data_IF_562392460335
#
_entry.id   IF_562392460335
#
_cell.length_a   1.000
_cell.length_b   1.000
_cell.length_c   1.000
_cell.angle_alpha   90.00
_cell.angle_beta   90.00
_cell.angle_gamma   90.00
#
_symmetry.space_group_name_H-M   'P 1'
#
loop_
_entity.id
_entity.type
_entity.pdbx_description
1 polymer ?
#
# COMPACT_ATOMS: atom_id res chain seq x y z
N UNK A 1 -8.37 -6.85 -23.97
CA UNK A 1 -6.96 -7.25 -23.24
C UNK A 1 -7.54 -6.94 -21.39
N UNK A 2 -7.56 -5.43 -20.98
CA UNK A 2 -8.75 -4.91 -20.46
C UNK A 2 -9.92 -4.94 -20.24
N UNK A 3 -10.62 -5.22 -21.07
CA UNK A 3 -11.84 -5.24 -21.08
C UNK A 3 -12.55 -6.61 -20.29
N UNK A 4 -11.46 -7.66 -21.14
CA UNK A 4 -11.58 -9.03 -20.80
C UNK A 4 -11.13 -9.70 -19.35
N UNK A 5 -9.87 -8.30 -18.40
CA UNK A 5 -9.87 -8.73 -17.24
C UNK A 5 -8.15 -9.77 -17.59
N UNK A 6 -7.97 -9.78 -18.21
CA UNK A 6 -6.89 -10.21 -18.53
C UNK A 6 -5.79 -9.35 -19.57
N UNK A 7 -5.01 -8.39 -18.92
CA UNK A 7 -4.23 -7.89 -19.07
C UNK A 7 -2.61 -8.24 -19.97
N UNK A 8 -1.93 -9.29 -18.93
CA UNK A 8 -1.46 -10.28 -19.32
C UNK A 8 0.22 -9.17 -19.87
N UNK A 9 0.71 -8.13 -18.74
CA UNK A 9 1.72 -7.56 -19.50
C UNK A 9 3.11 -8.35 -18.23
N UNK A 10 2.80 -8.97 -17.36
CA UNK A 10 3.72 -9.33 -16.72
C UNK A 10 4.44 -8.56 -15.57
N UNK A 11 3.61 -6.90 -15.31
CA UNK A 11 3.50 -6.03 -14.05
C UNK A 11 2.37 -5.78 -13.27
N UNK A 12 2.37 -5.75 -12.50
CA UNK A 12 1.10 -5.83 -11.36
C UNK A 12 1.54 -4.77 -10.59
N UNK A 13 0.75 -4.00 -9.41
CA UNK A 13 0.79 -3.26 -8.77
C UNK A 13 2.18 -2.69 -8.19
N UNK A 14 2.79 -3.95 -7.26
CA UNK A 14 3.96 -3.59 -6.74
C UNK A 14 5.07 -2.89 -7.79
N UNK A 15 4.97 -3.12 -9.10
CA UNK A 15 5.76 -2.91 -9.96
C UNK A 15 5.26 -1.23 -9.95
N UNK A 16 3.79 -1.17 -10.00
CA UNK A 16 3.36 -0.02 -10.55
C UNK A 16 4.07 1.29 -9.58
N UNK A 17 3.50 0.48 -8.10
CA UNK A 17 4.66 1.73 -6.98
C UNK A 17 5.47 1.61 -7.71
N UNK A 18 6.39 0.83 -7.53
CA UNK A 18 7.71 1.13 -7.42
C UNK A 18 8.40 1.64 -8.82
N UNK A 19 7.69 1.97 -10.06
CA UNK A 19 8.09 2.77 -11.16
C UNK A 19 7.23 4.27 -10.79
N UNK A 20 6.40 4.04 -9.75
CA UNK A 20 5.72 5.75 -9.68
C UNK A 20 6.25 6.28 -8.94
N UNK A 21 7.35 5.78 -7.60
CA UNK A 21 7.79 6.22 -6.82
C UNK A 21 9.21 6.80 -7.57
N UNK A 22 9.84 6.04 -8.18
CA UNK A 22 10.59 6.22 -9.22
C UNK A 22 10.54 7.50 -10.37
N UNK A 23 9.85 7.27 -11.02
CA UNK A 23 8.94 8.77 -11.80
C UNK A 23 9.31 9.89 -11.14
N UNK A 24 8.45 9.93 -9.93
CA UNK A 24 8.35 11.42 -9.05
C UNK A 24 9.81 11.84 -8.09
N UNK A 25 10.32 10.95 -8.31
CA UNK A 25 11.94 11.31 -7.59
C UNK A 25 12.69 11.39 -8.68
N UNK A 26 12.67 10.69 -9.79
CA UNK A 26 14.16 11.58 -11.09
C UNK A 26 13.27 12.66 -11.55
N UNK A 27 11.75 12.73 -11.48
CA UNK A 27 11.53 14.12 -12.60
C UNK A 27 10.43 14.62 -11.40
N UNK A 28 10.71 15.70 -10.38
CA UNK A 28 9.66 15.95 -9.31
C UNK A 28 8.85 16.75 -10.02
N UNK A 29 7.24 16.49 -9.04
CA UNK A 29 6.18 17.10 -10.15
C UNK A 29 6.18 18.62 -9.69
N UNK A 30 5.10 19.67 -9.94
CA UNK A 30 5.33 20.78 -9.73
C UNK A 30 6.50 22.19 -10.62
N UNK A 31 7.03 21.27 -11.41
CA UNK A 31 7.82 22.73 -12.12
C UNK A 31 7.82 23.66 -13.11
N UNK A 32 7.58 24.80 -13.37
CA UNK A 32 7.07 25.48 -14.18
C UNK A 32 7.74 25.01 -15.55
N UNK A 33 7.09 24.38 -16.30
CA UNK A 33 7.38 24.20 -18.01
C UNK A 33 8.43 25.53 -18.40
N UNK A 34 9.68 25.12 -19.41
CA UNK A 34 10.16 23.68 -19.03
C UNK A 34 10.86 22.87 -18.05
N UNK A 35 10.72 21.94 -17.26
CA UNK A 35 11.34 21.83 -15.92
C UNK A 35 12.60 21.60 -16.28
N UNK A 36 13.32 22.31 -14.98
CA UNK A 36 15.03 22.58 -14.89
C UNK A 36 15.32 20.90 -14.21
N UNK A 37 14.41 20.43 -13.54
CA UNK A 37 15.21 18.74 -13.11
C UNK A 37 14.41 17.81 -13.92
N UNK A 38 14.70 17.47 -15.31
CA UNK A 38 14.47 15.83 -15.45
C UNK A 38 14.96 14.67 -14.83
N UNK A 39 16.64 14.71 -14.47
CA UNK A 39 17.02 13.55 -13.37
C UNK A 39 17.23 14.48 -12.72
N UNK A 40 16.82 14.11 -10.99
CA UNK A 40 16.97 14.44 -10.15
C UNK A 40 18.40 13.41 -9.53
N UNK A 41 18.19 12.07 -9.92
CA UNK A 41 19.36 11.10 -9.51
C UNK A 41 20.61 11.25 -10.24
N UNK A 42 20.85 12.47 -11.62
CA UNK A 42 22.26 12.76 -12.07
C UNK A 42 23.22 13.12 -11.32
N UNK A 43 24.12 12.73 -11.38
CA UNK A 43 25.65 12.81 -10.27
C UNK A 43 25.82 11.75 -9.31
N UNK A 44 24.52 11.43 -8.84
CA UNK A 44 24.61 10.44 -7.84
C UNK A 44 25.28 9.28 -8.55
N UNK A 45 26.38 8.15 -7.30
CA UNK A 45 26.82 7.28 -7.61
C UNK A 45 25.29 5.68 -7.79
N UNK A 46 25.75 4.88 -8.75
CA UNK A 46 24.53 4.01 -8.70
C UNK A 46 24.11 3.32 -7.49
N UNK A 47 25.02 3.31 -6.30
CA UNK A 47 24.55 2.30 -5.30
C UNK A 47 23.66 3.56 -4.29
N UNK A 48 24.53 5.09 -4.34
CA UNK A 48 23.43 5.70 -3.44
C UNK A 48 21.97 6.08 -4.35
N UNK A 49 22.06 6.13 -5.59
CA UNK A 49 20.78 6.21 -6.60
C UNK A 49 19.61 4.84 -6.23
N UNK A 50 20.13 3.51 -6.01
CA UNK A 50 19.48 2.78 -5.62
C UNK A 50 19.06 2.68 -4.17
N UNK A 51 19.99 3.22 -3.17
CA UNK A 51 19.27 3.08 -1.61
C UNK A 51 18.20 4.72 -1.83
N UNK A 52 18.40 5.26 -2.11
CA UNK A 52 17.44 6.35 -2.57
C UNK A 52 15.89 6.32 -2.77
N UNK A 53 16.24 5.30 -4.51
CA UNK A 53 15.01 5.15 -4.72
C UNK A 53 14.43 3.86 -4.15
N UNK A 54 15.27 3.11 -3.40
CA UNK A 54 14.28 1.84 -2.63
C UNK A 54 13.83 2.76 -1.07
N UNK A 55 14.32 3.63 -0.49
CA UNK A 55 14.04 4.69 0.19
C UNK A 55 12.56 5.14 0.11
N UNK A 56 12.39 5.74 -0.90
CA UNK A 56 11.59 6.44 -1.08
C UNK A 56 10.07 5.72 -1.90
N UNK A 57 10.89 4.52 -2.50
CA UNK A 57 9.59 3.31 -2.70
C UNK A 57 8.62 2.91 -1.85
N UNK A 58 9.57 3.08 -0.36
CA UNK A 58 9.27 2.82 1.05
C UNK A 58 8.03 2.83 1.30
N UNK A 59 8.28 4.90 1.23
CA UNK A 59 7.41 5.54 1.96
C UNK A 59 5.98 5.78 0.90
N UNK A 60 6.37 5.42 -0.15
CA UNK A 60 4.97 5.35 -1.11
C UNK A 60 4.00 4.11 -0.81
N UNK A 61 4.77 2.57 -0.78
CA UNK A 61 4.61 1.36 -0.84
C UNK A 61 3.82 1.16 0.90
N UNK A 62 4.21 2.22 2.17
CA UNK A 62 3.95 1.79 3.01
C UNK A 62 2.73 2.59 2.89
N UNK A 63 2.42 3.98 2.46
CA UNK A 63 1.63 4.95 2.70
C UNK A 63 0.47 4.65 1.60
N UNK A 64 0.56 3.40 0.72
CA UNK A 64 -0.60 2.87 -0.14
C UNK A 64 -1.07 1.91 0.84
N UNK A 65 -0.18 0.87 1.30
CA UNK A 65 -0.58 0.02 2.28
C UNK A 65 -1.84 0.41 3.14
N UNK A 66 -1.61 1.74 4.45
CA UNK A 66 -2.52 2.22 4.71
C UNK A 66 -3.67 2.82 4.24
N UNK A 67 -3.65 3.41 2.88
CA UNK A 67 -4.45 4.02 2.45
C UNK A 67 -4.66 3.61 0.69
N UNK A 68 -4.80 2.50 0.20
CA UNK A 68 -4.82 2.09 -0.86
C UNK A 68 -5.85 2.75 -1.98
N UNK A 69 -5.96 4.14 -1.77
CA UNK A 69 -6.63 5.18 -3.07
C UNK A 69 -5.50 6.04 -3.47
N UNK A 70 -5.44 6.15 -5.12
CA UNK A 70 -4.85 6.90 -5.53
C UNK A 70 -5.25 8.06 -6.10
N UNK A 71 -6.69 8.74 -5.98
CA UNK A 71 -7.16 9.78 -5.65
C UNK A 71 -6.58 10.69 -4.81
N UNK A 72 -6.68 10.07 -3.60
CA UNK A 72 -6.10 10.52 -2.17
C UNK A 72 -4.30 11.31 -2.22
N UNK A 73 -3.39 9.93 -3.21
CA UNK A 73 -2.24 9.92 -2.93
C UNK A 73 -1.74 10.72 -4.18
N UNK A 74 -2.48 10.67 -5.14
CA UNK A 74 -2.08 11.28 -6.49
C UNK A 74 -1.86 13.08 -6.11
N UNK A 75 -2.54 13.86 -5.69
CA UNK A 75 -2.90 14.73 -5.78
C UNK A 75 -1.58 15.86 -4.75
N UNK A 76 -1.61 14.63 -3.74
CA UNK A 76 -0.57 15.20 -2.32
C UNK A 76 0.40 15.09 -3.05
N UNK A 77 1.01 13.94 -3.87
CA UNK A 77 1.82 13.78 -4.25
C UNK A 77 2.96 14.67 -5.42
N UNK A 78 1.43 15.35 -6.10
CA UNK A 78 2.19 16.14 -7.20
C UNK A 78 2.10 17.69 -6.67
N UNK A 79 1.60 17.90 -5.35
CA UNK A 79 1.61 19.42 -5.14
C UNK A 79 2.62 19.42 -3.73
N UNK A 80 2.77 18.39 -3.12
CA UNK A 80 3.72 18.10 -1.62
C UNK A 80 5.19 17.45 -1.98
N UNK A 81 5.03 16.86 -3.02
CA UNK A 81 6.16 15.71 -2.83
C UNK A 81 5.86 14.14 -2.43
N UNK A 82 6.93 13.31 -2.46
CA UNK A 82 6.39 11.90 -2.03
C UNK A 82 6.80 11.80 -0.62
N UNK A 83 7.61 12.83 -0.13
CA UNK A 83 8.25 12.57 1.55
C UNK A 83 6.83 13.11 2.69
N UNK A 84 6.36 14.23 1.82
CA UNK A 84 5.17 14.60 2.42
C UNK A 84 3.97 13.54 2.99
N UNK A 85 3.57 12.48 2.07
CA UNK A 85 2.68 11.74 2.01
C UNK A 85 2.61 10.89 2.98
N UNK A 86 3.76 10.74 3.61
CA UNK A 86 2.83 10.02 5.45
C UNK A 86 2.43 10.95 6.25
N UNK A 87 2.37 12.40 6.03
CA UNK A 87 1.79 13.57 6.91
C UNK A 87 0.34 13.58 6.30
N UNK A 88 0.31 13.64 5.07
CA UNK A 88 -1.32 13.91 4.75
C UNK A 88 -2.10 12.38 4.09
N UNK A 89 -1.29 11.68 4.12
CA UNK A 89 -2.22 10.03 3.67
C UNK A 89 -2.29 9.21 4.89
N UNK A 90 -2.86 9.50 6.01
CA UNK A 90 -2.62 8.48 7.53
C UNK A 90 -3.83 7.39 7.36
N UNK A 91 -3.68 6.14 7.79
CA UNK A 91 -4.74 5.26 8.28
C UNK A 91 -5.77 6.06 9.14
N UNK A 92 -7.07 5.98 7.99
CA UNK A 92 -8.20 6.73 8.52
C UNK A 92 -9.16 5.92 9.15
N UNK A 93 -9.91 5.57 9.67
CA UNK A 93 -11.02 4.80 9.79
C UNK A 93 -12.50 5.39 8.69
N UNK A 94 -13.21 4.05 8.04
CA UNK A 94 -13.41 4.46 7.04
C UNK A 94 -12.72 4.14 5.66
N UNK A 95 -11.43 4.59 5.31
CA UNK A 95 -10.46 3.65 4.25
C UNK A 95 -9.99 2.21 4.53
N UNK A 96 -10.42 1.21 3.58
CA UNK A 96 -9.83 0.09 4.22
C UNK A 96 -8.28 0.00 3.66
N UNK A 97 -7.53 -0.46 4.99
CA UNK A 97 -6.46 -0.80 4.36
C UNK A 97 -5.96 -2.29 3.68
N UNK A 98 -4.92 -2.38 3.28
CA UNK A 98 -4.34 -3.57 2.90
C UNK A 98 -3.89 -4.24 3.73
N UNK A 99 -4.71 -5.91 4.00
CA UNK A 99 -4.60 -6.84 4.71
C UNK A 99 -3.31 -7.74 4.88
N UNK A 100 -2.50 -7.75 5.94
CA UNK A 100 -1.53 -8.49 6.31
C UNK A 100 -1.85 -9.85 5.45
N UNK A 101 -0.87 -10.58 5.09
CA UNK A 101 -0.93 -11.78 4.24
C UNK A 101 0.31 -13.00 5.04
N UNK A 102 -0.69 -14.38 5.33
CA UNK A 102 0.57 -15.15 5.91
C UNK A 102 1.55 -16.13 4.37
N UNK A 103 2.50 -16.34 5.02
CA UNK A 103 3.33 -17.02 3.97
C UNK A 103 2.72 -18.39 4.27
N UNK A 104 2.99 -19.23 3.35
CA UNK A 104 2.75 -20.87 3.32
C UNK A 104 3.78 -21.71 4.41
N UNK A 105 3.84 -22.28 5.46
CA UNK A 105 4.95 -23.17 5.83
C UNK A 105 4.60 -24.39 5.84
N UNK A 106 5.58 -25.32 5.59
CA UNK A 106 5.39 -26.77 5.50
C UNK A 106 5.79 -27.65 6.65
N UNK A 107 6.13 -26.70 7.87
CA UNK A 107 5.86 -27.63 8.55
C UNK A 107 6.70 -27.04 9.76
N UNK A 108 6.68 -27.21 11.74
CA UNK A 108 7.41 -26.36 12.40
C UNK A 108 8.95 -25.81 12.71
N UNK A 109 9.88 -26.41 11.70
CA UNK A 109 11.04 -26.51 11.85
C UNK A 109 11.07 -24.99 11.14
N UNK A 110 10.30 -25.10 9.77
CA UNK A 110 10.34 -23.41 8.93
C UNK A 110 9.93 -22.25 9.77
N UNK A 111 8.95 -22.95 10.56
CA UNK A 111 8.18 -21.59 11.45
C UNK A 111 9.78 -20.98 12.28
N UNK A 112 10.63 -21.84 13.43
CA UNK A 112 10.93 -21.74 13.91
C UNK A 112 12.96 -21.36 13.26
N UNK A 113 12.91 -21.65 11.99
CA UNK A 113 14.18 -21.28 11.66
C UNK A 113 13.64 -19.78 11.29
N UNK A 114 12.44 -19.29 10.60
CA UNK A 114 11.89 -17.94 10.31
C UNK A 114 11.84 -16.94 11.21
N UNK A 115 11.58 -17.49 12.68
CA UNK A 115 11.32 -16.53 13.71
C UNK A 115 12.47 -16.68 14.44
N UNK A 116 13.45 -17.63 14.82
CA UNK A 116 14.33 -17.57 15.42
C UNK A 116 14.24 -17.67 16.61
N UNK A 117 14.92 -16.27 17.45
CA UNK A 117 14.95 -16.15 18.89
C UNK A 117 13.69 -15.24 19.07
N UNK A 118 13.09 -14.58 18.13
CA UNK A 118 11.72 -14.03 17.95
C UNK A 118 10.57 -14.27 18.53
N UNK A 119 10.05 -13.73 19.93
CA UNK A 119 8.90 -14.37 20.75
C UNK A 119 7.44 -14.13 19.14
N UNK A 120 6.60 -15.46 19.13
CA UNK A 120 5.62 -16.00 18.54
C UNK A 120 4.77 -16.34 19.27
N UNK A 121 3.43 -15.95 18.64
CA UNK A 121 2.28 -16.28 19.28
C UNK A 121 1.53 -17.90 18.40
N UNK A 122 0.62 -18.60 18.45
CA UNK A 122 -0.20 -19.45 17.74
C UNK A 122 -1.84 -19.20 18.19
N UNK A 123 -2.48 -18.30 16.35
CA UNK A 123 -4.02 -18.64 17.08
C UNK A 123 -4.18 -19.40 16.00
N UNK A 124 -5.73 -19.77 16.13
CA UNK A 124 -6.31 -20.37 15.47
C UNK A 124 -6.45 -19.81 13.99
N UNK A 125 -6.40 -20.40 13.11
CA UNK A 125 -6.76 -20.15 11.87
C UNK A 125 -8.21 -20.52 11.36
N UNK A 126 -9.01 -19.86 11.71
CA UNK A 126 -10.25 -20.02 10.91
C UNK A 126 -10.88 -19.79 9.80
N UNK A 127 -11.83 -21.04 9.37
CA UNK A 127 -12.37 -21.22 7.64
C UNK A 127 -13.45 -19.68 7.68
N UNK A 128 -13.30 -18.63 6.94
CA UNK A 128 -14.36 -18.05 7.04
C UNK A 128 -13.66 -16.54 6.12
N UNK A 129 -14.55 -15.81 6.34
CA UNK A 129 -14.40 -14.68 5.66
C UNK A 129 -13.60 -13.35 5.84
N UNK A 130 -12.44 -12.95 5.56
CA UNK A 130 -11.70 -11.55 6.42
C UNK A 130 -12.77 -10.93 6.70
N UNK A 131 -13.10 -9.87 7.54
CA UNK A 131 -14.17 -9.04 7.67
C UNK A 131 -12.70 -7.46 8.93
N UNK A 132 -12.99 -6.49 7.85
CA UNK A 132 -11.90 -5.77 8.62
C UNK A 132 -12.85 -4.60 8.80
N UNK A 133 -13.36 -4.28 10.05
CA UNK A 133 -14.34 -3.32 10.58
C UNK A 133 -13.76 -2.02 10.83
N UNK A 134 -14.31 -0.69 10.59
CA UNK A 134 -13.79 0.55 10.79
C UNK A 134 -15.12 1.16 12.11
N UNK A 135 -14.98 1.53 12.42
CA UNK A 135 -15.78 2.41 13.40
C UNK A 135 -15.52 4.18 13.48
N UNK A 136 -16.36 4.79 12.90
CA UNK A 136 -16.35 5.97 12.46
C UNK A 136 -16.41 7.09 13.73
N UNK A 137 -16.02 8.27 13.95
CA UNK A 137 -15.84 9.14 15.54
C UNK A 137 -17.64 9.49 15.54
N UNK A 138 -18.41 9.08 14.16
CA UNK A 138 -19.74 9.52 14.39
C UNK A 138 -20.68 8.17 14.76
N UNK A 139 -20.09 7.21 15.11
CA UNK A 139 -20.29 5.82 15.37
C UNK A 139 -21.12 4.88 14.32
N UNK A 140 -20.70 5.64 12.91
CA UNK A 140 -21.06 4.63 11.99
C UNK A 140 -19.74 3.64 11.41
N UNK A 141 -20.33 2.51 11.56
CA UNK A 141 -19.90 0.83 11.21
C UNK A 141 -19.64 0.51 9.52
N UNK A 142 -18.37 0.64 9.42
CA UNK A 142 -18.07 0.02 7.51
C UNK A 142 -17.15 -1.28 7.44
N UNK A 143 -17.76 -2.21 7.09
CA UNK A 143 -16.75 -3.19 7.09
C UNK A 143 -16.25 -3.44 5.28
N UNK A 144 -15.29 -4.21 5.43
CA UNK A 144 -14.24 -4.71 4.26
C UNK A 144 -14.30 -6.03 4.61
N UNK A 145 -14.29 -6.20 3.01
CA UNK A 145 -13.04 -7.48 2.59
C UNK A 145 -11.93 -7.28 2.41
N UNK A 146 -11.23 -8.90 2.19
CA UNK A 146 -9.58 -8.92 1.92
C UNK A 146 -9.27 -8.16 0.80
N UNK A 147 -10.44 -7.88 -0.44
CA UNK A 147 -9.60 -7.03 -0.97
C UNK A 147 -10.71 -5.37 -1.20
N UNK A 148 -10.67 -5.27 -0.06
CA UNK A 148 -11.15 -3.76 0.21
C UNK A 148 -12.66 -3.60 -0.36
N UNK A 149 -13.20 -4.10 -0.69
CA UNK A 149 -14.67 -4.05 -1.40
C UNK A 149 -15.75 -3.94 0.22
N UNK A 150 -16.55 -2.79 -0.14
CA UNK A 150 -17.79 -2.64 0.80
C UNK A 150 -18.55 -3.57 1.18
N UNK A 151 -18.45 -4.77 2.74
CA UNK A 151 -19.03 -5.65 2.54
C UNK A 151 -20.16 -5.39 3.63
N UNK A 152 -20.32 -3.78 4.12
CA UNK A 152 -21.07 -3.54 5.27
C UNK A 152 -22.39 -3.53 5.22
N UNK A 153 -23.16 -3.56 3.71
CA UNK A 153 -24.94 -3.91 3.75
C UNK A 153 -24.73 -5.33 4.03
N UNK A 154 -23.85 -6.55 3.68
CA UNK A 154 -23.56 -7.90 4.08
C UNK A 154 -23.99 -8.33 5.10
N UNK A 155 -23.23 -7.10 6.08
CA UNK A 155 -23.24 -7.79 7.35
C UNK A 155 -24.48 -6.62 8.29
N UNK A 156 -25.05 -5.95 7.35
CA UNK A 156 -26.20 -5.05 8.16
C UNK A 156 -27.10 -5.97 8.98
N UNK A 157 -26.81 -6.16 10.08
CA UNK A 157 -27.85 -6.99 10.73
C UNK A 157 -29.65 -6.37 10.84
N UNK A 158 -31.00 -7.11 10.05
CA UNK A 158 -31.69 -6.76 10.09
C UNK A 158 -31.97 -6.53 11.41
N UNK A 159 -33.24 -5.30 12.16
CA UNK A 159 -33.69 -5.19 12.93
C UNK A 159 -33.55 -6.40 13.83
N UNK A 160 -32.97 -6.95 15.24
CA UNK A 160 -33.97 -8.07 16.12
C UNK A 160 -35.03 -7.33 16.40
#
# INVERSE_FOLDING_TARGET
RSLAGKLRIGLAEQSVLTALSQAVCLSPPGQEFPPAVIDAGKGMSAESKRAWLEEKGLILKQTYCEMPNYDAIIPVMLKLGIDELPNHCKLTPGVPLRPMLAHPTKGVGEVMKRFDETAFTCEYKYDGERAQIHILCNGEVRIFSRNQEDNTSKYSAGPR
#
